data_IF_307770795772
#
_entry.id   IF_307770795772
#
_cell.length_a   1.000
_cell.length_b   1.000
_cell.length_c   1.000
_cell.angle_alpha   90.00
_cell.angle_beta   90.00
_cell.angle_gamma   90.00
#
_symmetry.space_group_name_H-M   'P 1'
#
loop_
_entity.id
_entity.type
_entity.pdbx_description
1 polymer ?
#
# COMPACT_ATOMS: atom_id res chain seq x y z
N UNK A 1 -8.10 6.64 8.10
CA UNK A 1 -6.95 6.38 9.36
C UNK A 1 -6.46 7.75 10.12
N UNK A 2 -6.34 7.58 11.31
CA UNK A 2 -5.62 8.64 12.39
C UNK A 2 -4.58 8.82 12.84
N UNK A 3 -3.86 9.34 12.90
CA UNK A 3 -2.62 9.24 13.93
C UNK A 3 -2.98 9.06 15.67
N UNK A 4 -1.92 8.47 16.06
CA UNK A 4 -2.15 8.24 17.69
C UNK A 4 -0.63 7.76 18.05
N UNK A 5 -0.74 8.75 19.35
CA UNK A 5 0.55 8.20 20.11
C UNK A 5 0.07 7.26 20.74
N UNK A 6 1.15 5.70 20.46
CA UNK A 6 0.90 4.75 21.89
C UNK A 6 1.72 5.48 22.68
N UNK A 7 1.27 5.32 23.59
CA UNK A 7 1.29 5.75 25.30
C UNK A 7 2.46 4.18 25.74
N UNK A 8 1.94 3.32 25.18
CA UNK A 8 2.98 1.92 25.79
C UNK A 8 4.53 1.88 25.28
N UNK A 9 4.69 2.68 24.30
CA UNK A 9 6.06 2.52 23.06
C UNK A 9 6.34 3.70 23.14
N UNK A 10 5.81 4.67 23.61
CA UNK A 10 6.06 6.23 23.19
C UNK A 10 6.35 6.79 21.88
N UNK A 11 5.67 5.41 20.75
CA UNK A 11 5.76 5.98 19.25
C UNK A 11 4.78 6.43 18.99
N UNK A 12 4.28 6.92 17.79
CA UNK A 12 3.68 7.27 17.12
C UNK A 12 3.17 6.38 15.99
N UNK A 13 1.90 5.61 15.94
CA UNK A 13 1.24 4.57 15.34
C UNK A 13 0.43 5.50 14.31
N UNK A 14 -0.37 4.73 13.27
CA UNK A 14 -1.25 4.78 12.19
C UNK A 14 -2.24 3.54 13.04
N UNK A 15 -3.70 4.30 13.28
CA UNK A 15 -4.74 3.90 13.64
C UNK A 15 -5.74 3.50 12.59
N UNK A 16 -6.53 2.50 11.81
CA UNK A 16 -7.48 2.23 11.02
C UNK A 16 -8.56 2.36 11.92
N UNK A 17 -9.49 3.16 12.74
CA UNK A 17 -10.71 2.82 13.72
C UNK A 17 -11.63 2.25 12.09
N UNK A 18 -12.84 1.30 12.09
CA UNK A 18 -13.51 0.75 11.40
C UNK A 18 -15.04 0.64 11.86
N UNK A 19 -15.86 1.48 10.89
CA UNK A 19 -17.17 1.70 11.80
C UNK A 19 -17.85 0.30 12.11
N UNK A 20 -18.90 0.66 13.41
CA UNK A 20 -19.28 -0.16 13.56
C UNK A 20 -20.81 -0.77 12.97
N UNK A 21 -20.19 -1.25 11.55
CA UNK A 21 -21.65 -2.17 10.65
C UNK A 21 -21.05 -3.69 10.39
N UNK A 22 -21.34 -4.22 11.22
CA UNK A 22 -21.01 -6.02 10.96
C UNK A 22 -20.16 -6.43 9.64
N UNK A 23 -21.08 -5.62 8.12
CA UNK A 23 -19.62 -6.20 7.11
C UNK A 23 -18.76 -5.75 7.00
N UNK A 24 -18.32 -3.94 7.07
CA UNK A 24 -17.34 -3.55 7.20
C UNK A 24 -16.31 -4.47 8.38
N UNK A 25 -16.67 -4.54 9.87
CA UNK A 25 -16.38 -5.78 10.63
C UNK A 25 -15.58 -6.98 10.57
N UNK A 26 -16.81 -7.55 9.39
CA UNK A 26 -16.36 -9.13 9.06
C UNK A 26 -15.36 -9.01 7.72
N UNK A 27 -14.82 -7.82 7.08
CA UNK A 27 -13.77 -7.27 6.08
C UNK A 27 -12.67 -6.49 6.86
N UNK A 28 -12.89 -6.33 8.02
CA UNK A 28 -11.74 -5.49 8.72
C UNK A 28 -11.37 -7.22 9.14
N UNK A 29 -11.87 -7.83 9.98
CA UNK A 29 -11.07 -9.38 10.34
C UNK A 29 -10.43 -10.26 8.83
N UNK A 30 -11.11 -10.43 8.30
CA UNK A 30 -10.58 -10.77 6.82
C UNK A 30 -9.16 -9.89 6.60
N UNK A 31 -8.63 -8.25 6.67
CA UNK A 31 -7.60 -7.60 6.88
C UNK A 31 -6.68 -8.31 7.44
N UNK A 32 -7.21 -8.13 9.04
CA UNK A 32 -6.22 -8.60 10.13
C UNK A 32 -5.57 -9.96 9.95
N UNK A 33 -6.38 -11.23 9.85
CA UNK A 33 -6.04 -12.48 8.75
C UNK A 33 -4.90 -12.37 8.23
N UNK A 34 -5.39 -11.74 7.03
CA UNK A 34 -4.05 -11.55 5.91
C UNK A 34 -2.72 -10.78 6.62
N UNK A 35 -2.93 -9.85 7.55
CA UNK A 35 -1.70 -8.97 8.10
C UNK A 35 -1.21 -9.87 8.56
N UNK A 36 -1.44 -10.51 9.88
CA UNK A 36 -1.25 -11.23 10.83
C UNK A 36 0.00 -12.66 10.00
N UNK A 37 -1.13 -13.36 8.82
CA UNK A 37 -0.38 -14.29 8.11
C UNK A 37 1.13 -13.19 7.64
N UNK A 38 1.31 -12.08 6.95
CA UNK A 38 2.48 -11.78 5.99
C UNK A 38 3.08 -11.30 7.14
N UNK A 39 2.59 -10.74 8.18
CA UNK A 39 3.50 -10.31 9.71
C UNK A 39 4.74 -11.65 9.80
N UNK A 40 4.04 -12.79 9.87
CA UNK A 40 4.54 -14.22 10.17
C UNK A 40 5.66 -14.75 9.24
N UNK A 41 5.11 -14.57 8.21
CA UNK A 41 6.29 -14.51 7.04
C UNK A 41 7.56 -13.40 6.56
N UNK A 42 7.06 -12.37 6.86
CA UNK A 42 7.98 -11.64 6.47
C UNK A 42 8.40 -10.86 8.21
N UNK A 43 9.56 -11.77 8.64
CA UNK A 43 10.01 -11.47 9.87
C UNK A 43 11.02 -10.84 10.10
N UNK A 44 12.04 -10.50 8.93
CA UNK A 44 13.26 -10.01 8.39
C UNK A 44 12.82 -8.71 8.00
N UNK A 45 11.50 -8.24 7.88
CA UNK A 45 10.69 -7.03 7.05
C UNK A 45 11.39 -6.47 5.75
N UNK A 46 11.58 -7.25 5.07
CA UNK A 46 12.62 -7.31 3.70
C UNK A 46 11.15 -6.97 2.54
N UNK A 47 10.27 -7.47 2.46
CA UNK A 47 9.12 -7.28 1.39
C UNK A 47 8.88 -6.00 1.33
N UNK A 48 8.88 -5.09 2.28
CA UNK A 48 8.10 -3.88 1.75
C UNK A 48 6.40 -3.70 1.98
N UNK A 49 5.85 -4.53 2.90
CA UNK A 49 4.31 -4.24 3.11
C UNK A 49 4.37 -3.95 4.54
N UNK A 50 3.18 -3.21 4.53
CA UNK A 50 2.99 -2.23 6.08
C UNK A 50 2.65 -3.51 7.04
N UNK A 51 3.22 -2.79 8.21
CA UNK A 51 3.32 -3.80 9.33
C UNK A 51 2.28 -3.57 9.96
N UNK A 52 0.78 -4.46 10.43
CA UNK A 52 0.31 -4.20 11.38
C UNK A 52 1.15 -4.57 13.23
N UNK A 53 0.80 -3.55 13.94
CA UNK A 53 1.61 -4.10 15.09
C UNK A 53 0.47 -4.53 15.99
N UNK A 54 -0.89 -4.41 15.97
CA UNK A 54 -2.05 -4.60 16.94
C UNK A 54 -3.33 -4.88 16.54
N UNK A 55 -4.13 -5.53 17.23
CA UNK A 55 -5.61 -4.89 16.67
C UNK A 55 -6.45 -5.14 18.00
N UNK A 56 -7.78 -4.55 18.00
CA UNK A 56 -8.24 -4.68 19.44
C UNK A 56 -10.21 -3.79 18.58
N UNK A 57 -11.09 -4.57 19.42
CA UNK A 57 -12.37 -4.19 19.50
C UNK A 57 -12.40 -3.03 20.53
N UNK A 58 -12.68 -2.24 20.49
CA UNK A 58 -13.61 -0.72 21.44
C UNK A 58 -14.86 -0.26 20.91
N UNK A 59 -15.49 -0.72 21.92
CA UNK A 59 -17.29 -0.45 21.81
C UNK A 59 -17.77 -0.73 20.48
N UNK A 60 -17.53 -1.79 19.94
CA UNK A 60 -17.54 -2.24 18.61
C UNK A 60 -17.39 -1.71 17.37
N UNK A 61 -16.25 -1.01 17.73
CA UNK A 61 -15.09 -0.76 16.12
C UNK A 61 -13.95 -1.67 16.43
N UNK A 62 -14.03 -2.34 15.26
CA UNK A 62 -12.26 -2.82 15.05
C UNK A 62 -11.28 -1.78 14.70
N UNK A 63 -10.29 -1.79 15.31
CA UNK A 63 -9.35 -0.72 15.73
C UNK A 63 -7.58 -1.86 15.27
N UNK A 64 -7.00 -1.24 13.97
CA UNK A 64 -6.16 -2.02 13.71
C UNK A 64 -4.79 -0.74 13.89
N UNK A 65 -3.95 -1.23 14.85
CA UNK A 65 -2.82 -0.28 14.67
C UNK A 65 -1.62 -0.58 13.76
N UNK A 66 -0.97 0.29 12.89
CA UNK A 66 0.21 -0.10 11.80
C UNK A 66 1.38 0.87 12.55
N UNK A 67 2.67 0.16 12.32
CA UNK A 67 3.46 1.35 11.72
C UNK A 67 3.39 2.80 11.18
N UNK A 68 3.73 3.84 11.58
CA UNK A 68 3.66 5.02 10.76
C UNK A 68 4.45 5.14 10.20
N UNK A 69 3.78 5.79 9.06
CA UNK A 69 4.49 5.73 7.28
C UNK A 69 4.46 7.28 7.11
N UNK A 70 4.91 7.68 5.85
CA UNK A 70 5.16 9.42 5.39
C UNK A 70 3.89 9.26 4.40
N UNK A 71 3.71 10.29 3.16
CA UNK A 71 2.69 10.62 2.53
C UNK A 71 2.57 9.23 1.68
N UNK A 72 0.99 9.36 1.05
CA UNK A 72 1.83 8.11 -0.42
C UNK A 72 2.01 8.74 -1.25
N UNK A 73 2.37 8.14 -2.12
CA UNK A 73 2.92 8.53 -3.74
C UNK A 73 2.56 9.33 -4.28
N UNK A 74 1.15 9.42 -4.07
CA UNK A 74 0.31 10.46 -4.51
C UNK A 74 0.03 11.52 -4.06
N UNK A 75 -0.19 11.73 -3.08
CA UNK A 75 -0.12 12.72 -2.18
C UNK A 75 1.37 13.73 -2.16
N UNK A 76 2.13 13.17 -1.91
CA UNK A 76 4.01 13.63 -2.16
C UNK A 76 3.82 14.19 -3.11
N UNK A 77 3.24 13.37 -4.98
CA UNK A 77 3.33 14.11 -6.24
C UNK A 77 2.00 15.33 -6.08
N UNK A 78 0.84 15.57 -5.54
CA UNK A 78 0.04 16.67 -5.28
C UNK A 78 0.53 17.49 -4.87
N UNK A 79 0.94 17.69 -3.64
CA UNK A 79 1.73 18.45 -2.79
C UNK A 79 3.10 19.18 -3.41
N UNK A 80 3.77 18.39 -4.58
CA UNK A 80 4.91 18.66 -5.51
C UNK A 80 4.43 19.39 -6.90
N UNK A 81 3.49 19.72 -6.90
CA UNK A 81 2.13 19.63 -7.91
C UNK A 81 2.58 19.27 -9.14
N UNK A 82 2.42 17.49 -8.88
CA UNK A 82 2.81 16.79 -10.22
C UNK A 82 4.21 17.05 -10.69
N UNK A 83 5.01 17.04 -9.99
CA UNK A 83 6.24 17.10 -10.73
C UNK A 83 6.87 16.09 -10.70
N UNK A 84 7.58 15.02 -11.68
CA UNK A 84 7.92 13.97 -12.03
C UNK A 84 8.64 13.77 -10.51
N UNK A 85 8.88 12.03 -9.83
CA UNK A 85 10.16 11.66 -9.24
C UNK A 85 11.55 11.46 -10.36
N UNK A 86 12.37 12.12 -10.11
CA UNK A 86 14.02 11.42 -10.56
C UNK A 86 14.20 10.06 -11.03
N UNK A 87 14.40 9.84 -12.01
CA UNK A 87 14.38 8.29 -12.74
C UNK A 87 15.21 7.19 -11.81
N UNK A 88 16.03 8.19 -11.02
CA UNK A 88 16.61 6.95 -9.90
C UNK A 88 16.08 6.48 -8.73
N UNK A 89 14.96 7.42 -8.35
CA UNK A 89 13.41 7.37 -7.15
C UNK A 89 13.11 6.42 -7.46
N UNK A 90 12.38 6.21 -9.28
CA UNK A 90 11.08 5.60 -10.11
C UNK A 90 12.14 3.99 -10.23
N UNK A 91 13.07 3.96 -10.28
CA UNK A 91 13.42 3.06 -10.10
C UNK A 91 14.01 2.44 -8.83
N UNK A 92 14.47 2.74 -7.81
CA UNK A 92 13.94 2.29 -6.71
C UNK A 92 12.62 1.72 -5.87
N UNK A 93 11.60 2.69 -5.91
CA UNK A 93 10.70 2.56 -5.74
C UNK A 93 9.99 1.58 -6.47
N UNK A 94 10.12 1.65 -8.17
CA UNK A 94 9.61 -0.14 -8.77
C UNK A 94 10.02 -1.29 -8.42
N UNK A 95 11.71 -1.10 -7.63
CA UNK A 95 12.01 -2.63 -7.44
C UNK A 95 11.34 -2.89 -5.93
N UNK A 96 11.12 -2.05 -5.25
CA UNK A 96 10.58 -2.43 -4.02
C UNK A 96 9.40 -2.68 -4.31
N UNK A 97 8.26 -2.14 -5.02
CA UNK A 97 6.95 -2.77 -5.20
C UNK A 97 6.99 -3.93 -5.85
N UNK A 98 7.74 -3.89 -6.81
CA UNK A 98 7.69 -5.40 -7.00
C UNK A 98 8.23 -6.37 -7.03
N UNK A 99 9.65 -6.24 -5.27
CA UNK A 99 10.09 -7.67 -4.86
C UNK A 99 8.42 -7.46 -3.50
N UNK A 100 7.80 -6.28 -2.63
CA UNK A 100 6.48 -6.66 -2.35
C UNK A 100 5.75 -7.60 -3.23
N UNK A 101 4.78 -7.18 -4.32
CA UNK A 101 3.89 -7.77 -5.06
C UNK A 101 4.42 -9.53 -4.87
N UNK A 102 6.05 -9.61 -5.38
CA UNK A 102 6.24 -11.05 -5.69
C UNK A 102 5.84 -11.89 -4.16
N UNK A 103 6.33 -11.11 -3.16
CA UNK A 103 6.01 -12.00 -1.86
C UNK A 103 4.60 -12.33 -1.79
N UNK A 104 3.81 -11.18 -2.03
CA UNK A 104 2.32 -11.37 -1.95
C UNK A 104 2.03 -13.24 -2.85
N UNK A 105 2.53 -12.91 -4.16
CA UNK A 105 2.43 -13.95 -5.04
C UNK A 105 2.90 -15.17 -4.69
N UNK A 106 4.26 -15.47 -4.30
CA UNK A 106 4.52 -16.59 -3.32
C UNK A 106 4.11 -16.77 -2.23
N UNK A 107 2.93 -16.00 -1.70
CA UNK A 107 2.52 -16.73 -0.67
C UNK A 107 0.63 -16.92 -0.89
N UNK A 108 0.38 -16.59 -2.13
CA UNK A 108 -1.01 -17.05 -2.87
C UNK A 108 -1.64 -15.89 -2.79
N UNK A 109 -1.55 -15.15 -2.60
CA UNK A 109 -2.22 -13.61 -2.33
C UNK A 109 -1.39 -12.51 -3.66
N UNK A 110 -3.27 -12.03 -3.87
CA UNK A 110 -2.98 -10.91 -4.44
C UNK A 110 -3.65 -9.56 -4.05
N UNK A 111 -2.79 -8.54 -4.36
CA UNK A 111 -3.39 -7.33 -3.89
C UNK A 111 -4.91 -6.61 -4.42
N UNK A 112 -5.00 -6.88 -5.48
CA UNK A 112 -5.59 -5.98 -6.53
C UNK A 112 -6.16 -5.19 -6.20
N UNK A 113 -5.49 -3.88 -5.61
CA UNK A 113 -6.04 -1.97 -5.17
C UNK A 113 -4.85 -1.86 -5.50
N UNK A 114 -3.85 -2.39 -6.06
CA UNK A 114 -2.46 -1.44 -6.18
C UNK A 114 -2.36 0.08 -6.65
N UNK A 115 -2.31 0.90 -6.12
CA UNK A 115 -2.14 2.54 -6.52
C UNK A 115 -1.58 3.11 -6.07
N UNK A 116 -1.01 4.64 -6.67
CA UNK A 116 -0.34 5.24 -6.05
C UNK A 116 -0.68 5.97 -4.44
N UNK A 117 -2.12 6.03 -4.47
CA UNK A 117 -2.45 5.93 -3.03
C UNK A 117 -2.30 4.96 -1.72
N UNK A 118 -2.16 3.86 -2.28
CA UNK A 118 -1.42 2.90 -1.40
C UNK A 118 0.19 2.35 -1.50
N UNK A 119 0.26 3.16 -1.93
CA UNK A 119 2.08 3.08 -1.58
C UNK A 119 2.67 4.14 -0.87
N UNK A 120 2.93 3.78 0.39
CA UNK A 120 3.41 5.02 1.23
C UNK A 120 5.18 5.05 1.03
N UNK A 121 5.22 6.42 1.27
CA UNK A 121 7.05 6.37 1.67
C UNK A 121 7.25 5.92 3.58
N UNK A 122 8.10 5.13 3.27
CA UNK A 122 8.93 4.92 4.65
C UNK A 122 8.75 6.77 5.38
N UNK A 123 9.47 7.33 5.01
CA UNK A 123 9.89 8.76 5.24
C UNK A 123 9.50 9.87 3.78
N UNK A 124 8.44 10.57 4.30
CA UNK A 124 8.66 11.50 2.97
C UNK A 124 9.31 12.76 3.67
N UNK A 125 10.10 13.04 4.30
CA UNK A 125 11.38 14.60 4.45
C UNK A 125 12.42 14.06 3.01
N UNK A 126 11.76 15.49 2.29
CA UNK A 126 12.78 15.77 1.21
C UNK A 126 13.17 17.19 1.63
N UNK A 127 14.19 17.39 0.33
CA UNK A 127 15.24 18.62 0.30
C UNK A 127 14.92 19.77 -0.53
N UNK A 128 14.77 21.41 -0.31
CA UNK A 128 14.13 22.15 -1.41
C UNK A 128 15.53 22.83 -2.03
N UNK A 129 15.60 22.50 -3.03
CA UNK A 129 16.41 23.37 -4.22
C UNK A 129 15.38 23.91 -5.29
N UNK A 130 16.30 25.95 -5.66
CA UNK A 130 16.09 26.37 -6.71
C UNK A 130 15.89 25.75 -7.95
N UNK A 131 15.10 25.66 -8.89
CA UNK A 131 15.61 24.61 -10.11
C UNK A 131 15.30 26.27 -11.15
N UNK A 132 16.85 26.46 -11.57
CA UNK A 132 17.14 27.54 -12.43
C UNK A 132 15.99 27.36 -13.55
N UNK A 133 15.94 26.41 -14.03
CA UNK A 133 15.33 26.01 -15.55
C UNK A 133 14.27 26.32 -15.47
N UNK A 134 13.48 25.33 -14.25
CA UNK A 134 11.65 25.81 -14.17
C UNK A 134 11.60 26.87 -13.60
N UNK A 135 12.18 28.16 -12.82
CA UNK A 135 12.16 28.98 -12.13
C UNK A 135 11.47 28.99 -10.82
N UNK A 136 11.45 27.75 -10.47
CA UNK A 136 10.89 28.03 -9.12
C UNK A 136 11.65 26.48 -8.36
N UNK A 137 10.97 26.46 -7.25
CA UNK A 137 11.39 25.51 -6.30
C UNK A 137 11.14 24.14 -6.55
N UNK A 138 12.02 23.56 -6.35
CA UNK A 138 12.32 22.00 -6.54
C UNK A 138 11.77 21.19 -5.21
N UNK A 139 11.22 19.75 -4.95
CA UNK A 139 11.01 19.11 -3.97
C UNK A 139 12.10 18.09 -4.35
N UNK A 140 12.94 17.14 -3.87
CA UNK A 140 13.54 16.41 -3.50
C UNK A 140 13.38 15.23 -2.57
N UNK A 141 13.08 14.36 -2.51
CA UNK A 141 12.82 13.02 -1.15
C UNK A 141 14.44 12.77 -1.23
N UNK A 142 14.37 12.55 0.21
CA UNK A 142 15.98 12.21 0.87
C UNK A 142 15.65 10.80 0.91
N UNK A 143 15.04 10.09 1.39
CA UNK A 143 14.53 8.32 0.63
C UNK A 143 13.74 7.99 -0.26
N UNK A 144 13.49 7.70 -1.21
CA UNK A 144 12.35 6.67 -2.30
C UNK A 144 11.87 5.34 -1.37
N UNK A 145 12.65 5.10 -0.38
CA UNK A 145 12.13 4.10 0.00
C UNK A 145 10.47 3.87 0.31
N UNK A 146 9.74 2.91 -0.21
CA UNK A 146 8.26 2.65 -0.53
C UNK A 146 8.13 1.80 0.27
N UNK A 147 6.50 1.15 1.35
CA UNK A 147 6.01 0.51 1.67
C UNK A 147 4.34 -0.05 0.83
N UNK A 148 4.14 -1.05 0.50
CA UNK A 148 2.68 -1.09 0.25
C UNK A 148 1.67 -1.08 1.07
N UNK A 149 0.53 -0.54 1.00
CA UNK A 149 -0.56 -0.55 2.63
C UNK A 149 -1.88 -1.19 1.34
N UNK A 150 -2.82 -1.46 2.66
CA UNK A 150 -4.17 -1.05 2.52
C UNK A 150 -4.58 -2.73 2.00
N UNK A 151 -4.42 -3.78 2.35
CA UNK A 151 -4.61 -5.10 2.12
C UNK A 151 -6.20 -5.59 2.50
N UNK A 152 -7.29 -4.97 2.60
CA UNK A 152 -8.71 -4.99 2.91
C UNK A 152 -9.24 -5.46 1.56
N UNK A 153 -9.05 -5.42 0.17
CA UNK A 153 -8.97 -5.98 -0.80
C UNK A 153 -8.62 -7.21 -0.98
N UNK A 154 -7.48 -7.89 -0.63
CA UNK A 154 -6.33 -9.00 -0.93
C UNK A 154 -7.79 -10.36 -1.15
N UNK A 155 -6.72 -11.22 -2.06
CA UNK A 155 -7.33 -12.00 -2.33
C UNK A 155 -6.95 -13.28 -2.39
N UNK A 156 -7.00 -14.33 -1.80
CA UNK A 156 -5.99 -15.61 -2.08
C UNK A 156 -6.74 -16.33 -3.47
N UNK A 157 -5.73 -16.99 -3.90
CA UNK A 157 -5.64 -17.47 -5.35
C UNK A 157 -6.91 -18.52 -5.28
N UNK A 158 -7.66 -19.11 -4.09
CA UNK A 158 -8.02 -20.52 -4.03
C UNK A 158 -9.47 -19.62 -3.56
N UNK A 159 -9.96 -18.34 -3.39
CA UNK A 159 -11.44 -17.88 -2.82
C UNK A 159 -11.88 -17.20 -4.51
N UNK A 160 -13.08 -17.81 -4.34
CA UNK A 160 -14.10 -17.65 -5.72
C UNK A 160 -13.64 -16.09 -6.49
N UNK A 161 -12.78 -15.85 -7.49
CA UNK A 161 -13.06 -14.45 -7.86
C UNK A 161 -14.40 -14.14 -8.70
N UNK A 162 -15.10 -12.88 -7.67
CA UNK A 162 -15.59 -11.81 -8.47
C UNK A 162 -14.95 -11.35 -9.46
N UNK A 163 -15.78 -11.26 -10.65
CA UNK A 163 -14.98 -10.90 -11.95
C UNK A 163 -14.72 -9.39 -12.13
N UNK A 164 -14.74 -8.78 -10.72
CA UNK A 164 -14.36 -7.29 -11.40
C UNK A 164 -14.16 -6.82 -9.68
N UNK A 165 -12.52 -6.72 -9.40
CA UNK A 165 -11.96 -5.98 -8.17
C UNK A 165 -10.55 -5.76 -8.87
N UNK A 166 -10.59 -4.14 -9.20
CA UNK A 166 -9.60 -3.24 -9.44
C UNK A 166 -10.54 -1.54 -9.18
N UNK A 167 -9.69 -1.04 -9.32
CA UNK A 167 -9.84 0.52 -9.28
C UNK A 167 -10.03 1.08 -10.91
N UNK A 168 -11.09 1.57 -11.72
CA UNK A 168 -11.52 1.49 -12.78
C UNK A 168 -10.05 1.88 -13.70
N UNK A 169 -9.04 2.67 -13.43
CA UNK A 169 -8.53 3.95 -14.23
C UNK A 169 -7.35 3.07 -14.41
N UNK A 170 -6.74 2.18 -13.41
CA UNK A 170 -5.64 0.99 -13.11
C UNK A 170 -6.18 -0.36 -13.60
N UNK A 171 -6.36 -0.73 -15.11
CA UNK A 171 -7.54 -1.95 -15.18
C UNK A 171 -6.54 -2.43 -16.34
N UNK A 172 -6.05 -3.73 -16.13
CA UNK A 172 -5.24 -4.77 -17.23
C UNK A 172 -6.60 -4.70 -18.30
N UNK A 173 -6.67 -5.10 -19.40
CA UNK A 173 -7.13 -5.05 -20.69
C UNK A 173 -8.04 -5.72 -20.62
N UNK A 174 -7.46 -7.01 -20.13
CA UNK A 174 -8.06 -9.02 -20.10
C UNK A 174 -8.82 -8.36 -18.91
N UNK A 175 -9.05 -7.47 -17.92
CA UNK A 175 -9.99 -7.32 -16.81
C UNK A 175 -11.21 -6.53 -17.63
N UNK A 176 -11.54 -5.90 -18.56
CA UNK A 176 -12.11 -5.11 -18.66
C UNK A 176 -12.92 -5.90 -20.02
N UNK A 177 -11.88 -6.57 -20.75
CA UNK A 177 -12.34 -8.08 -21.76
C UNK A 177 -13.01 -9.16 -21.36
N UNK A 178 -12.95 -9.60 -19.86
CA UNK A 178 -13.50 -10.66 -19.31
C UNK A 178 -12.51 -12.38 -19.24
N UNK A 179 -11.28 -12.03 -19.65
CA UNK A 179 -10.36 -13.18 -19.64
C UNK A 179 -9.50 -13.38 -18.39
N UNK A 180 -9.91 -14.76 -18.12
CA UNK A 180 -9.28 -15.48 -17.14
C UNK A 180 -8.30 -16.57 -17.87
N UNK A 181 -6.88 -16.11 -17.69
CA UNK A 181 -5.94 -16.83 -17.44
C UNK A 181 -5.12 -17.39 -16.73
N UNK A 182 -4.58 -17.67 -15.86
CA UNK A 182 -3.65 -18.63 -14.75
C UNK A 182 -2.07 -17.71 -14.62
N UNK A 183 -1.96 -17.28 -15.73
CA UNK A 183 -0.22 -16.33 -15.98
C UNK A 183 -0.62 -14.77 -15.87
N UNK A 184 -1.63 -14.44 -15.64
CA UNK A 184 -2.30 -13.24 -15.37
C UNK A 184 -2.59 -12.25 -14.24
N UNK A 185 -1.79 -13.02 -13.43
CA UNK A 185 -1.97 -12.75 -11.59
C UNK A 185 -0.61 -11.73 -11.27
N UNK A 186 0.69 -11.71 -12.14
CA UNK A 186 1.41 -10.63 -12.39
C UNK A 186 1.26 -9.30 -13.35
N UNK A 187 0.22 -9.06 -14.24
CA UNK A 187 -0.36 -8.40 -14.86
C UNK A 187 -1.54 -7.57 -14.22
N UNK A 188 -1.95 -8.26 -13.20
CA UNK A 188 -3.23 -7.31 -12.46
C UNK A 188 -2.28 -6.45 -11.30
N UNK A 189 -1.47 -6.81 -10.94
CA UNK A 189 -0.54 -5.96 -9.58
C UNK A 189 0.34 -4.79 -10.58
N UNK A 190 0.83 -5.43 -11.79
CA UNK A 190 2.26 -4.77 -12.07
C UNK A 190 1.82 -3.47 -13.61
N UNK A 191 0.93 -3.79 -14.22
CA UNK A 191 0.29 -3.36 -15.72
C UNK A 191 -0.33 -1.73 -14.85
N UNK A 192 -0.45 -1.78 -14.00
CA UNK A 192 -0.63 -0.43 -12.89
C UNK A 192 0.14 0.27 -12.63
N UNK A 193 1.10 -0.16 -13.19
CA UNK A 193 2.45 1.03 -12.23
C UNK A 193 3.57 1.43 -13.23
N UNK A 194 3.69 1.51 -14.72
CA UNK A 194 3.74 1.54 -15.74
C UNK A 194 2.88 2.34 -16.78
#
# INVERSE_FOLDING_TARGET
MCLVCDFRIGSRVALKIIKNIDRYREAAMAEVEVLEQMNSLDCDRRYGCVRMLDWFDHHGHVCISFELLGLSTYDYLKENNFQPFPVEHIRIMAYQIIRAVRFLHKNKLTHTDLKPENILFVDSEYDIKYNAKMKRDERTLKNPDVKVVDFGNATYEHNHHTSVVSTRHYRAPEVILGKTHTSSMLIHDITDVT
#
